data_IF_266548898995
#
_entry.id   IF_266548898995
#
_cell.length_a   1.000
_cell.length_b   1.000
_cell.length_c   1.000
_cell.angle_alpha   90.00
_cell.angle_beta   90.00
_cell.angle_gamma   90.00
#
_symmetry.space_group_name_H-M   'P 1'
#
loop_
_entity.id
_entity.type
_entity.pdbx_description
1 polymer ?
#
# COMPACT_ATOMS: atom_id res chain seq x y z
N UNK A 1 -6.45 -27.68 27.49
CA UNK A 1 -5.77 -26.44 27.30
C UNK A 1 -6.38 -25.65 25.87
N UNK A 2 -7.02 -24.71 26.09
CA UNK A 2 -8.10 -24.35 24.36
C UNK A 2 -6.84 -23.09 24.26
N UNK A 3 -6.10 -23.33 23.20
CA UNK A 3 -5.08 -21.66 22.82
C UNK A 3 -6.02 -20.59 22.59
N UNK A 4 -5.57 -19.73 22.97
CA UNK A 4 -6.06 -18.11 23.44
C UNK A 4 -5.47 -17.87 21.75
N UNK A 5 -6.77 -17.86 21.11
CA UNK A 5 -6.50 -17.38 19.64
C UNK A 5 -6.87 -16.03 19.52
N UNK A 6 -6.03 -15.07 18.83
CA UNK A 6 -5.99 -13.53 18.63
C UNK A 6 -7.46 -14.24 17.75
N UNK A 7 -8.96 -13.58 18.30
CA UNK A 7 -10.05 -13.58 17.61
C UNK A 7 -10.28 -12.16 16.87
N UNK A 8 -9.17 -11.40 16.97
CA UNK A 8 -9.58 -9.94 16.51
C UNK A 8 -9.16 -9.83 15.22
N UNK A 9 -9.28 -10.69 14.26
CA UNK A 9 -8.95 -10.74 12.69
C UNK A 9 -9.86 -11.69 11.73
N UNK A 10 -10.72 -12.21 12.35
CA UNK A 10 -11.48 -13.14 11.83
C UNK A 10 -12.74 -12.30 11.90
N UNK A 11 -13.52 -12.53 10.62
CA UNK A 11 -15.02 -12.09 10.32
C UNK A 11 -16.22 -13.01 10.49
N UNK A 12 -15.20 -14.23 10.23
CA UNK A 12 -16.19 -15.17 10.50
C UNK A 12 -14.83 -16.54 11.23
N UNK A 13 -15.80 -16.97 11.90
CA UNK A 13 -15.08 -18.03 12.87
C UNK A 13 -15.57 -19.35 12.71
N UNK A 14 -15.14 -20.50 12.45
CA UNK A 14 -15.98 -21.55 12.43
C UNK A 14 -15.00 -22.79 13.09
N UNK A 15 -16.40 -24.01 13.74
CA UNK A 15 -15.50 -25.25 13.61
C UNK A 15 -15.36 -26.34 12.12
N UNK A 16 -14.61 -26.60 12.07
CA UNK A 16 -14.15 -27.37 11.17
C UNK A 16 -14.32 -29.27 11.87
N UNK A 17 -15.16 -30.08 11.36
CA UNK A 17 -14.70 -30.91 11.71
C UNK A 17 -13.72 -31.51 10.49
N UNK A 18 -12.76 -32.89 10.87
CA UNK A 18 -12.15 -32.93 9.85
C UNK A 18 -12.18 -34.43 9.01
N UNK A 19 -13.16 -34.95 10.17
CA UNK A 19 -13.56 -36.61 9.50
C UNK A 19 -15.15 -36.70 9.17
N UNK A 20 -16.12 -35.67 9.24
CA UNK A 20 -16.99 -35.25 8.16
C UNK A 20 -16.79 -34.14 7.12
N UNK A 21 -15.94 -33.12 7.27
CA UNK A 21 -15.46 -32.17 6.25
C UNK A 21 -16.99 -31.52 6.57
N UNK A 22 -17.48 -31.12 7.74
CA UNK A 22 -18.96 -30.59 8.25
C UNK A 22 -18.07 -28.84 9.11
N UNK A 23 -18.81 -27.90 8.26
CA UNK A 23 -18.07 -26.33 8.81
C UNK A 23 -19.47 -25.89 9.41
N UNK A 24 -19.18 -25.54 10.67
CA UNK A 24 -20.34 -24.72 11.76
C UNK A 24 -19.38 -23.49 12.02
N UNK A 25 -20.38 -22.62 11.43
CA UNK A 25 -20.26 -20.83 12.21
C UNK A 25 -20.00 -20.82 13.61
N UNK A 26 -19.25 -20.31 14.25
CA UNK A 26 -19.37 -20.43 15.47
C UNK A 26 -19.52 -18.62 15.86
N UNK A 27 -19.17 -17.58 14.84
CA UNK A 27 -19.19 -16.25 15.37
C UNK A 27 -19.00 -15.80 13.49
N UNK A 28 -19.72 -14.51 13.32
CA UNK A 28 -19.18 -13.67 12.56
C UNK A 28 -19.62 -11.90 12.96
N UNK A 29 -18.48 -11.54 12.75
CA UNK A 29 -18.20 -9.97 12.60
C UNK A 29 -19.52 -9.31 12.94
N UNK A 30 -20.14 -8.81 12.98
CA UNK A 30 -21.67 -7.48 12.49
C UNK A 30 -20.62 -6.86 11.71
N UNK A 31 -21.52 -5.90 10.72
CA UNK A 31 -21.31 -4.89 9.89
C UNK A 31 -22.35 -3.63 10.05
N UNK A 32 -22.35 -2.65 10.51
CA UNK A 32 -23.27 -1.97 10.88
C UNK A 32 -23.63 -1.76 9.68
N UNK A 33 -24.98 -1.51 9.03
CA UNK A 33 -25.26 -1.21 7.69
C UNK A 33 -25.86 -2.37 6.69
N UNK A 34 -25.40 -3.39 7.48
CA UNK A 34 -25.58 -4.53 6.52
C UNK A 34 -23.91 -5.40 5.77
N UNK A 35 -24.12 -6.30 5.29
CA UNK A 35 -23.33 -6.75 4.30
C UNK A 35 -23.28 -8.22 3.51
N UNK A 36 -23.48 -7.54 1.83
CA UNK A 36 -23.62 -8.52 1.47
C UNK A 36 -22.37 -8.69 0.51
N UNK A 37 -21.19 -9.88 0.84
CA UNK A 37 -20.57 -10.75 -0.26
C UNK A 37 -20.60 -10.19 -1.88
N UNK A 38 -21.95 -11.00 -2.30
CA UNK A 38 -22.19 -10.87 -3.54
C UNK A 38 -22.15 -9.18 -4.25
N UNK A 39 -22.38 -8.27 -3.27
CA UNK A 39 -22.27 -6.95 -4.08
C UNK A 39 -20.97 -6.40 -4.31
N UNK A 40 -19.82 -6.93 -4.20
CA UNK A 40 -18.88 -6.84 -3.70
C UNK A 40 -18.11 -7.80 -5.28
N UNK A 41 -16.85 -7.48 -5.85
CA UNK A 41 -16.21 -7.99 -6.58
C UNK A 41 -14.73 -7.50 -6.04
N UNK A 42 -13.82 -8.65 -5.62
CA UNK A 42 -12.38 -8.88 -5.64
C UNK A 42 -11.58 -9.63 -6.44
N UNK A 43 -10.33 -9.03 -6.76
CA UNK A 43 -9.29 -9.94 -8.05
C UNK A 43 -8.17 -9.37 -7.65
N UNK A 44 -7.44 -10.19 -8.12
CA UNK A 44 -5.88 -9.89 -8.07
C UNK A 44 -5.17 -10.01 -9.41
N UNK A 45 -4.83 -8.64 -10.23
CA UNK A 45 -3.82 -8.52 -10.97
C UNK A 45 -2.71 -8.20 -11.18
N UNK A 46 -1.97 -7.78 -12.01
CA UNK A 46 -0.26 -8.11 -12.02
C UNK A 46 -0.07 -6.80 -13.07
N UNK A 47 0.74 -5.68 -12.26
CA UNK A 47 1.32 -4.47 -13.45
C UNK A 47 3.19 -5.26 -13.83
N UNK A 48 3.72 -4.77 -14.24
CA UNK A 48 4.78 -4.72 -14.55
C UNK A 48 5.55 -3.64 -14.65
N UNK A 49 7.33 -3.70 -13.36
CA UNK A 49 7.28 -2.28 -13.50
C UNK A 49 8.65 -2.42 -14.51
N UNK A 50 9.12 -0.84 -14.46
CA UNK A 50 10.20 -0.18 -15.30
C UNK A 50 11.23 -1.40 -16.03
N UNK A 51 11.42 -2.48 -14.69
CA UNK A 51 12.36 -3.24 -15.03
C UNK A 51 11.78 -4.61 -15.09
N UNK A 52 10.51 -4.95 -15.56
CA UNK A 52 10.38 -5.84 -16.01
C UNK A 52 9.80 -6.93 -14.47
N UNK A 53 9.99 -6.25 -13.42
CA UNK A 53 9.00 -7.16 -12.19
C UNK A 53 7.88 -7.26 -12.62
N UNK A 54 7.25 -8.08 -11.62
CA UNK A 54 5.47 -8.23 -11.63
C UNK A 54 5.61 -7.52 -10.13
N UNK A 55 4.32 -6.75 -10.06
CA UNK A 55 3.55 -6.17 -9.29
C UNK A 55 2.36 -6.53 -9.11
N UNK A 56 2.09 -7.45 -7.87
CA UNK A 56 0.66 -7.84 -7.58
C UNK A 56 -0.11 -6.99 -7.18
N UNK A 57 -1.47 -6.15 -7.56
CA UNK A 57 -2.27 -5.73 -7.19
C UNK A 57 -3.59 -6.32 -6.53
N UNK A 58 -3.89 -6.36 -5.20
CA UNK A 58 -5.04 -6.87 -4.93
C UNK A 58 -6.21 -5.68 -5.31
N UNK A 59 -7.19 -5.86 -6.02
CA UNK A 59 -8.23 -5.02 -5.75
C UNK A 59 -10.11 -5.04 -5.55
N UNK A 60 -10.73 -4.22 -4.64
CA UNK A 60 -12.32 -4.59 -4.67
C UNK A 60 -13.06 -3.51 -5.14
N UNK A 61 -13.98 -3.42 -5.42
CA UNK A 61 -15.28 -2.56 -5.74
C UNK A 61 -16.83 -3.20 -5.82
N UNK A 62 -17.60 -2.43 -6.05
CA UNK A 62 -18.41 -2.75 -5.70
C UNK A 62 -19.57 -2.61 -7.35
N UNK A 63 -20.09 -3.86 -7.10
CA UNK A 63 -19.99 -4.45 -8.79
C UNK A 63 -21.71 -3.31 -9.53
N UNK A 64 -22.18 -3.42 -8.80
CA UNK A 64 -23.59 -2.32 -9.71
C UNK A 64 -22.80 -0.81 -10.18
N UNK A 65 -22.12 -0.29 -8.92
CA UNK A 65 -21.58 0.91 -9.44
C UNK A 65 -20.17 1.01 -9.93
N UNK A 66 -19.49 -0.29 -10.66
CA UNK A 66 -18.46 -0.53 -11.57
C UNK A 66 -18.67 0.27 -12.98
N UNK A 67 -18.33 1.09 -13.77
CA UNK A 67 -18.71 1.35 -14.78
C UNK A 67 -17.15 1.42 -15.73
N UNK A 68 -17.95 0.18 -16.56
CA UNK A 68 -16.19 0.16 -17.51
C UNK A 68 -15.97 0.84 -18.67
N UNK A 69 -16.70 1.41 -18.83
CA UNK A 69 -16.98 2.66 -20.09
C UNK A 69 -16.55 3.99 -19.33
N UNK A 70 -16.30 4.24 -18.17
CA UNK A 70 -15.56 5.69 -17.55
C UNK A 70 -14.68 5.67 -16.58
N UNK A 71 -13.68 5.71 -16.10
CA UNK A 71 -12.49 5.89 -14.85
C UNK A 71 -13.34 6.65 -14.10
N UNK A 72 -12.86 5.59 -13.28
CA UNK A 72 -13.68 5.95 -11.42
C UNK A 72 -12.65 5.89 -10.60
N UNK A 73 -12.87 6.86 -9.11
CA UNK A 73 -11.96 7.44 -8.14
C UNK A 73 -11.53 6.19 -8.02
N UNK A 74 -10.29 5.90 -7.89
CA UNK A 74 -9.54 4.74 -7.20
C UNK A 74 -8.69 5.69 -6.05
N UNK A 75 -8.67 4.60 -5.56
CA UNK A 75 -7.52 4.22 -3.94
C UNK A 75 -6.22 3.63 -3.91
N UNK A 76 -5.25 4.39 -4.16
CA UNK A 76 -4.21 2.71 -4.70
C UNK A 76 -3.17 3.10 -2.94
N UNK A 77 -3.54 2.01 -2.37
CA UNK A 77 -2.46 1.57 -1.06
C UNK A 77 -1.25 1.05 -1.13
N UNK A 78 -0.09 1.84 -0.21
CA UNK A 78 1.31 0.55 -0.65
C UNK A 78 1.88 0.99 0.55
N UNK A 79 2.76 0.29 1.18
CA UNK A 79 3.48 0.20 2.18
C UNK A 79 5.29 0.37 1.70
N UNK A 80 5.78 -1.09 1.43
CA UNK A 80 6.61 -0.98 0.70
C UNK A 80 7.89 -0.78 1.78
N UNK A 81 7.89 -1.61 2.59
CA UNK A 81 9.02 -1.84 3.84
C UNK A 81 9.18 -2.60 4.26
N UNK A 82 10.07 -2.87 5.45
CA UNK A 82 10.36 -3.75 6.33
C UNK A 82 10.43 -5.75 5.79
N UNK A 83 10.15 -5.59 4.28
CA UNK A 83 9.12 -7.33 4.03
C UNK A 83 7.81 -7.19 4.49
N UNK A 84 7.12 -5.93 4.89
CA UNK A 84 5.59 -6.64 5.18
C UNK A 84 4.68 -6.33 3.78
N UNK A 85 3.91 -7.86 3.96
CA UNK A 85 3.48 -7.40 3.00
C UNK A 85 2.00 -7.59 3.42
N UNK A 86 1.37 -6.66 2.47
CA UNK A 86 -0.13 -6.11 2.74
C UNK A 86 -1.10 -7.02 2.05
N UNK A 87 -1.89 -7.94 3.14
CA UNK A 87 -3.29 -8.74 2.80
C UNK A 87 -4.41 -7.86 2.20
N UNK A 88 -4.91 -8.49 1.46
CA UNK A 88 -6.14 -8.05 1.02
C UNK A 88 -7.40 -8.36 2.12
N UNK A 89 -7.18 -8.17 3.30
CA UNK A 89 -7.99 -8.26 4.51
C UNK A 89 -9.51 -7.48 4.14
N UNK A 90 -10.79 -7.83 4.76
CA UNK A 90 -11.72 -7.45 4.88
C UNK A 90 -11.76 -6.12 6.08
N UNK A 91 -12.42 -4.75 5.41
CA UNK A 91 -12.47 -3.86 6.37
C UNK A 91 -14.22 -3.13 5.96
N UNK A 92 -14.46 -3.32 7.17
CA UNK A 92 -16.04 -2.13 7.32
C UNK A 92 -15.61 -1.03 7.08
N UNK A 93 -14.95 -0.01 7.14
CA UNK A 93 -14.47 0.83 7.13
C UNK A 93 -14.36 1.14 5.19
N UNK A 94 -14.04 0.39 5.12
CA UNK A 94 -13.76 0.45 3.49
C UNK A 94 -15.04 0.26 2.43
N UNK A 95 -15.72 -0.51 3.21
CA UNK A 95 -17.09 -0.67 2.64
C UNK A 95 -17.93 0.86 2.44
N UNK A 96 -17.34 2.23 3.24
CA UNK A 96 -18.57 3.08 2.85
C UNK A 96 -17.35 3.76 1.90
N UNK A 97 -16.50 3.63 1.37
CA UNK A 97 -15.79 4.00 0.06
C UNK A 97 -16.27 3.43 -1.46
N UNK A 98 -16.22 1.82 -1.02
CA UNK A 98 -17.12 1.37 -1.91
C UNK A 98 -18.66 1.26 -2.27
N UNK A 99 -19.32 1.89 -1.36
CA UNK A 99 -20.68 2.09 -1.74
C UNK A 99 -20.43 3.25 -2.32
N UNK A 100 -19.27 4.33 -2.42
CA UNK A 100 -19.65 5.33 -3.13
C UNK A 100 -18.96 5.32 -4.49
N UNK A 101 -18.84 4.27 -4.44
CA UNK A 101 -18.34 4.07 -6.59
C UNK A 101 -16.84 3.96 -6.54
N UNK A 102 -16.22 3.97 -5.19
CA UNK A 102 -14.66 4.00 -5.41
C UNK A 102 -13.67 2.51 -5.49
N UNK A 103 -13.01 2.10 -6.31
CA UNK A 103 -12.37 1.17 -6.27
C UNK A 103 -11.28 1.28 -5.19
N UNK A 104 -11.17 0.04 -4.62
CA UNK A 104 -9.58 -0.04 -3.71
C UNK A 104 -8.80 -0.80 -4.34
N UNK A 105 -7.20 -0.56 -4.33
CA UNK A 105 -6.67 -1.02 -4.32
C UNK A 105 -5.40 -1.19 -3.60
N UNK A 106 -4.39 -2.46 -3.70
CA UNK A 106 -3.79 -2.25 -2.74
C UNK A 106 -2.33 -2.78 -3.57
N UNK A 107 -1.11 -1.93 -3.78
CA UNK A 107 0.29 -2.64 -4.45
C UNK A 107 0.97 -2.84 -3.63
N UNK A 108 1.36 -4.21 -3.92
CA UNK A 108 2.27 -5.13 -2.75
C UNK A 108 3.91 -4.69 -3.97
N UNK A 109 4.60 -3.71 -3.48
CA UNK A 109 5.77 -3.48 -4.23
C UNK A 109 6.91 -3.66 -3.65
N UNK A 110 8.09 -3.84 -4.46
CA UNK A 110 9.08 -3.53 -3.63
C UNK A 110 9.05 -3.23 -2.67
N UNK A 111 10.51 -4.18 -1.42
CA UNK A 111 10.28 -3.23 -0.06
C UNK A 111 9.93 -4.37 0.70
N UNK A 112 8.18 -5.17 0.12
CA UNK A 112 7.52 -6.26 0.82
C UNK A 112 8.19 -7.59 0.40
N UNK A 113 7.96 -8.76 1.05
CA UNK A 113 7.76 -9.82 0.84
C UNK A 113 7.19 -11.21 -0.26
N UNK A 114 6.11 -10.31 -0.63
CA UNK A 114 5.62 -10.50 -1.66
C UNK A 114 5.75 -11.40 -2.56
N UNK A 115 6.83 -11.66 -3.02
CA UNK A 115 7.38 -12.27 -3.84
C UNK A 115 8.81 -13.39 -2.98
N UNK A 116 9.18 -13.41 -1.86
CA UNK A 116 9.95 -13.99 -0.89
C UNK A 116 11.06 -12.72 -0.72
N UNK A 117 12.24 -12.93 0.48
CA UNK A 117 13.05 -12.48 0.41
C UNK A 117 13.85 -11.51 -0.44
N UNK A 118 14.03 -11.80 -2.17
CA UNK A 118 14.77 -11.28 -2.18
C UNK A 118 13.44 -10.09 -2.61
N UNK A 119 12.48 -9.98 -3.00
CA UNK A 119 11.47 -8.69 -3.49
C UNK A 119 11.54 -7.96 -2.44
N UNK A 120 11.98 -7.85 -0.92
CA UNK A 120 12.22 -7.34 0.38
C UNK A 120 13.71 -6.23 -0.28
N UNK A 121 14.79 -7.27 -0.44
CA UNK A 121 16.22 -6.59 -0.53
C UNK A 121 16.40 -5.81 -1.96
N UNK A 122 15.59 -6.12 -2.85
CA UNK A 122 15.29 -4.89 -3.94
C UNK A 122 14.78 -3.85 -3.73
N UNK A 123 13.85 -3.51 -2.60
CA UNK A 123 13.27 -2.53 -2.37
C UNK A 123 13.70 -1.99 -0.80
N UNK A 124 14.98 -2.11 -0.40
CA UNK A 124 15.44 -1.02 0.83
C UNK A 124 16.64 -0.90 0.59
N UNK A 125 17.26 0.07 1.53
CA UNK A 125 18.90 0.75 1.36
C UNK A 125 18.97 1.02 0.13
N UNK A 126 20.42 0.87 -0.73
CA UNK A 126 20.66 1.64 -2.16
C UNK A 126 19.52 1.17 -3.08
N UNK A 127 18.77 0.47 -3.13
CA UNK A 127 17.67 0.12 -3.79
C UNK A 127 16.11 0.59 -3.05
N UNK A 128 15.85 1.85 -2.56
CA UNK A 128 14.53 1.91 -2.02
C UNK A 128 13.53 2.76 -3.24
N UNK A 129 14.51 3.24 -4.30
CA UNK A 129 13.88 3.63 -4.92
C UNK A 129 12.99 3.05 -5.72
N UNK A 130 13.31 1.72 -5.72
CA UNK A 130 12.57 1.31 -6.69
C UNK A 130 10.96 0.56 -6.18
N UNK A 131 10.81 0.39 -4.84
CA UNK A 131 9.47 0.78 -3.72
C UNK A 131 8.33 1.97 -4.50
N UNK A 132 9.17 3.06 -4.90
CA UNK A 132 8.40 4.55 -5.41
C UNK A 132 8.30 4.01 -7.12
N UNK A 133 9.25 3.59 -7.63
CA UNK A 133 8.86 2.70 -9.15
C UNK A 133 8.08 1.84 -9.34
N UNK A 134 8.06 1.14 -8.42
CA UNK A 134 6.68 -0.37 -8.64
C UNK A 134 5.10 0.65 -8.35
N UNK A 135 5.36 1.67 -7.30
CA UNK A 135 4.04 2.07 -7.06
C UNK A 135 3.48 3.23 -7.91
N UNK A 136 4.05 4.01 -8.77
CA UNK A 136 3.91 4.53 -9.86
C UNK A 136 3.94 3.91 -11.19
N UNK A 137 4.59 3.08 -11.23
CA UNK A 137 4.70 1.80 -12.82
C UNK A 137 2.81 1.15 -12.58
N UNK A 138 2.19 0.85 -10.88
CA UNK A 138 1.20 0.08 -10.46
C UNK A 138 -0.02 1.12 -10.71
N UNK A 139 0.30 2.17 -10.70
CA UNK A 139 -0.95 3.09 -10.91
C UNK A 139 -0.59 3.60 -12.71
N UNK A 140 0.56 4.05 -13.12
CA UNK A 140 0.09 4.05 -14.61
C UNK A 140 -0.36 2.45 -15.62
N UNK A 141 -0.48 1.02 -14.45
CA UNK A 141 -0.84 0.41 -15.29
C UNK A 141 -2.43 0.33 -15.10
N UNK A 142 -2.86 0.83 -13.80
CA UNK A 142 -4.14 0.82 -13.67
C UNK A 142 -5.06 1.97 -14.16
N UNK A 143 -3.99 3.28 -14.84
CA UNK A 143 -4.90 3.67 -15.86
C UNK A 143 -4.52 3.24 -17.32
N UNK A 144 -3.90 2.67 -17.60
CA UNK A 144 -3.68 2.10 -18.65
C UNK A 144 -5.26 1.01 -19.26
N UNK A 145 -5.74 0.52 -17.69
CA UNK A 145 -6.07 -0.74 -17.67
C UNK A 145 -7.53 -0.19 -17.79
N UNK A 146 -8.02 1.13 -17.66
CA UNK A 146 -8.91 1.67 -17.72
C UNK A 146 -9.75 1.43 -16.63
N UNK A 147 -9.06 1.33 -14.98
CA UNK A 147 -9.61 1.36 -13.95
C UNK A 147 -9.74 3.09 -13.56
N UNK A 148 -9.04 3.69 -13.30
CA UNK A 148 -9.41 5.25 -13.57
C UNK A 148 -8.35 5.79 -14.63
N UNK A 149 -8.48 7.27 -14.24
CA UNK A 149 -7.25 8.02 -14.36
C UNK A 149 -6.81 9.03 -13.91
N UNK A 150 -5.48 10.08 -14.32
CA UNK A 150 -5.23 10.87 -13.48
C UNK A 150 -6.27 11.87 -13.04
N UNK A 151 -7.33 12.27 -13.22
CA UNK A 151 -8.44 12.60 -12.42
C UNK A 151 -8.72 12.24 -11.25
N UNK A 152 -8.88 10.92 -11.14
CA UNK A 152 -9.86 9.59 -10.57
C UNK A 152 -8.44 8.94 -9.49
N UNK A 153 -7.34 9.03 -9.47
CA UNK A 153 -6.59 8.53 -9.11
C UNK A 153 -5.94 9.06 -7.66
N UNK A 154 -6.38 8.41 -6.79
CA UNK A 154 -5.57 9.00 -5.08
C UNK A 154 -4.55 7.71 -4.77
N UNK A 155 -3.40 8.14 -3.89
CA UNK A 155 -2.69 7.11 -3.69
C UNK A 155 -2.91 7.84 -2.20
N UNK A 156 -2.11 6.07 -0.94
CA UNK A 156 -2.19 6.40 0.27
C UNK A 156 -1.58 5.47 0.43
N UNK A 157 -0.86 5.63 1.99
CA UNK A 157 0.32 5.31 2.78
C UNK A 157 0.38 5.69 4.13
N UNK A 158 0.84 4.62 4.77
CA UNK A 158 0.86 5.37 6.19
C UNK A 158 2.30 5.23 6.88
N UNK A 159 3.29 5.87 7.86
CA UNK A 159 4.36 5.25 8.01
C UNK A 159 5.19 5.55 7.24
N UNK A 160 5.66 4.34 6.85
CA UNK A 160 6.65 4.21 5.93
C UNK A 160 6.38 4.03 4.78
N UNK A 161 4.90 4.00 4.70
CA UNK A 161 4.28 4.00 3.19
C UNK A 161 4.37 5.55 2.79
N UNK A 162 3.68 5.83 3.90
CA UNK A 162 3.77 7.89 4.00
C UNK A 162 5.07 8.38 3.36
N UNK A 163 6.29 7.56 3.66
CA UNK A 163 7.46 8.15 3.05
C UNK A 163 7.39 8.06 1.28
N UNK A 164 6.56 6.74 1.09
CA UNK A 164 6.00 6.22 -0.42
C UNK A 164 5.51 7.16 -1.09
N UNK A 165 4.31 7.72 0.24
CA UNK A 165 3.76 9.09 -0.73
C UNK A 165 4.20 10.22 -0.85
N UNK A 166 5.20 10.80 -0.14
CA UNK A 166 5.80 11.60 0.01
C UNK A 166 7.14 11.39 -1.39
N UNK A 167 7.68 10.74 -1.45
CA UNK A 167 8.49 10.49 -2.89
C UNK A 167 7.56 10.55 -4.06
N UNK A 168 6.66 9.61 -3.86
CA UNK A 168 6.13 9.34 -5.19
C UNK A 168 5.14 11.05 -5.57
N UNK A 169 4.81 11.56 -4.99
CA UNK A 169 3.67 13.34 -5.10
C UNK A 169 5.35 14.16 -5.73
N UNK A 170 6.25 13.73 -5.19
CA UNK A 170 7.72 14.63 -5.55
C UNK A 170 7.65 14.29 -7.00
N UNK A 171 7.89 12.57 -7.38
CA UNK A 171 8.83 12.59 -8.35
C UNK A 171 7.31 12.42 -9.63
N UNK A 172 6.29 12.09 -9.33
CA UNK A 172 5.47 11.87 -10.25
C UNK A 172 3.92 12.88 -9.67
N UNK A 173 4.07 13.97 -9.99
CA UNK A 173 2.92 15.21 -8.99
C UNK A 173 1.38 14.85 -10.17
N UNK A 174 1.97 14.90 -11.24
CA UNK A 174 0.21 15.34 -12.35
C UNK A 174 -0.17 14.05 -12.41
N UNK A 175 0.16 12.81 -10.95
CA UNK A 175 -0.26 10.98 -11.96
C UNK A 175 -1.30 11.44 -10.96
N UNK A 176 -1.34 12.23 -9.64
CA UNK A 176 -2.44 12.14 -8.46
C UNK A 176 -3.16 13.26 -8.69
N UNK A 177 -4.59 12.83 -8.25
CA UNK A 177 -5.54 13.49 -7.85
C UNK A 177 -5.35 14.40 -6.63
N UNK A 178 -5.21 13.17 -5.81
CA UNK A 178 -4.76 13.32 -4.38
C UNK A 178 -3.79 12.25 -3.98
N UNK A 179 -3.52 13.12 -2.23
CA UNK A 179 -2.59 11.69 -1.24
C UNK A 179 -3.26 12.02 -0.13
N UNK A 180 -2.78 10.74 0.09
CA UNK A 180 -3.32 10.66 1.67
C UNK A 180 -1.69 10.06 2.10
N UNK A 181 -1.27 11.02 3.57
CA UNK A 181 0.02 10.36 4.26
C UNK A 181 -0.52 10.58 5.57
N UNK A 182 -0.74 9.41 5.86
CA UNK A 182 -0.80 8.90 7.41
C UNK A 182 0.43 8.74 8.01
N UNK A 183 0.25 9.72 9.06
CA UNK A 183 1.72 9.92 9.97
C UNK A 183 2.95 9.48 9.63
N UNK A 184 3.18 10.18 7.90
CA UNK A 184 4.28 9.52 7.59
C UNK A 184 5.87 9.83 7.72
N UNK A 185 6.26 9.19 7.52
CA UNK A 185 8.40 9.44 7.86
C UNK A 185 8.77 10.29 6.36
N UNK A 186 8.76 11.38 6.44
CA UNK A 186 8.54 12.02 5.32
C UNK A 186 10.67 13.07 5.61
N UNK A 187 10.70 13.26 6.64
CA UNK A 187 12.04 13.86 6.85
C UNK A 187 13.42 12.75 7.11
N UNK A 188 13.99 12.04 6.30
CA UNK A 188 14.52 11.00 6.18
C UNK A 188 15.85 11.45 6.57
N UNK A 189 16.56 11.96 6.42
CA UNK A 189 18.09 12.73 6.23
C UNK A 189 18.30 13.30 7.64
N UNK A 190 17.52 13.67 8.24
CA UNK A 190 17.58 14.76 9.59
C UNK A 190 17.50 13.66 10.85
N UNK A 191 15.95 12.47 10.59
CA UNK A 191 15.75 11.71 11.44
C UNK A 191 17.15 10.63 11.29
N UNK A 192 17.46 10.31 10.51
CA UNK A 192 18.18 9.15 10.54
C UNK A 192 19.90 9.53 10.92
N UNK A 193 20.06 10.93 11.20
CA UNK A 193 20.74 11.15 11.90
C UNK A 193 21.10 11.61 13.35
N UNK A 194 19.80 11.91 13.91
CA UNK A 194 19.83 12.08 15.18
C UNK A 194 19.77 10.87 15.90
N UNK A 195 20.15 10.55 16.67
CA UNK A 195 20.66 8.73 17.61
C UNK A 195 19.59 8.87 18.81
N UNK A 196 19.30 10.28 18.98
CA UNK A 196 18.56 10.72 19.96
C UNK A 196 16.97 10.15 19.66
N UNK A 197 16.92 9.76 18.89
CA UNK A 197 15.08 9.70 18.53
C UNK A 197 15.00 8.28 18.43
N UNK A 198 13.86 7.95 19.27
CA UNK A 198 13.63 6.63 19.58
C UNK A 198 14.02 5.81 18.08
N UNK A 199 14.50 4.48 18.03
CA UNK A 199 14.28 3.27 16.98
C UNK A 199 15.68 3.72 16.42
N UNK A 200 16.23 5.28 16.14
CA UNK A 200 16.76 5.67 14.43
C UNK A 200 18.10 4.68 14.27
N UNK A 201 18.93 4.25 15.18
CA UNK A 201 19.71 3.22 14.78
C UNK A 201 19.05 1.95 14.54
N UNK A 202 18.38 1.82 14.75
CA UNK A 202 17.74 -0.05 14.30
C UNK A 202 17.16 0.36 12.97
N UNK A 203 17.47 1.54 12.14
CA UNK A 203 16.24 2.00 11.74
C UNK A 203 17.38 2.02 9.89
N UNK A 204 18.34 1.99 10.39
CA UNK A 204 19.57 2.03 9.17
C UNK A 204 19.63 0.56 8.47
N UNK A 205 19.44 -0.29 9.26
CA UNK A 205 19.73 -1.71 8.44
C UNK A 205 18.13 -1.55 7.57
N UNK A 206 17.01 -0.68 7.33
CA UNK A 206 16.31 -0.74 6.10
C UNK A 206 16.58 0.71 5.16
N UNK A 207 17.06 1.85 6.13
CA UNK A 207 17.30 2.97 5.00
C UNK A 207 18.37 3.17 5.00
N UNK A 208 19.66 2.84 5.42
CA UNK A 208 20.86 3.00 5.27
C UNK A 208 21.39 4.05 6.52
N UNK A 209 22.49 3.54 6.94
CA UNK A 209 23.64 5.19 7.74
C UNK A 209 23.63 6.24 7.44
N UNK A 210 22.78 7.34 7.26
CA UNK A 210 22.94 8.56 6.54
C UNK A 210 24.70 8.85 7.21
N UNK A 211 25.44 8.49 8.38
CA UNK A 211 26.70 9.16 8.35
C UNK A 211 27.64 8.74 7.00
N UNK A 212 27.47 7.35 6.45
CA UNK A 212 28.02 6.90 5.52
C UNK A 212 27.81 7.89 4.38
N UNK A 213 28.68 8.55 3.53
CA UNK A 213 28.26 9.41 2.74
C UNK A 213 27.39 8.98 1.27
N UNK A 214 27.74 7.35 0.95
CA UNK A 214 26.42 6.72 0.23
C UNK A 214 25.24 6.90 0.38
N UNK A 215 24.96 6.49 1.69
CA UNK A 215 23.39 6.35 2.44
C UNK A 215 23.08 7.59 2.04
N UNK A 216 23.74 8.48 2.70
CA UNK A 216 23.20 10.19 2.41
C UNK A 216 22.68 10.54 1.68
N UNK A 217 24.08 10.36 0.57
CA UNK A 217 23.49 10.95 -0.95
C UNK A 217 22.28 10.17 -1.64
N UNK A 218 22.08 8.86 -0.87
CA UNK A 218 21.10 8.34 -1.90
C UNK A 218 19.86 8.47 -0.90
N UNK A 219 19.76 8.66 0.36
CA UNK A 219 18.85 9.01 0.99
C UNK A 219 17.63 10.34 0.94
N UNK A 220 18.87 11.43 0.77
CA UNK A 220 18.68 12.92 0.21
C UNK A 220 17.91 12.86 -1.01
N UNK A 221 18.31 11.85 -1.75
CA UNK A 221 17.93 11.90 -3.65
C UNK A 221 16.25 11.42 -3.50
N UNK A 222 15.61 11.18 -2.33
CA UNK A 222 14.27 10.79 -2.25
C UNK A 222 13.65 11.11 -1.32
N UNK A 223 14.65 11.23 -0.14
CA UNK A 223 13.72 11.77 1.43
C UNK A 223 12.81 13.55 0.51
N UNK A 224 11.12 12.87 1.22
CA UNK A 224 10.49 13.17 0.42
C UNK A 224 10.56 14.99 1.03
N UNK A 225 10.91 15.35 2.50
CA UNK A 225 10.96 17.04 3.27
C UNK A 225 11.90 17.87 2.06
N UNK A 226 13.49 16.85 1.33
CA UNK A 226 14.21 17.24 0.60
C UNK A 226 14.24 17.58 -0.61
N UNK A 227 13.18 16.82 -1.33
CA UNK A 227 13.14 17.02 -2.92
C UNK A 227 11.22 17.55 -2.99
N UNK A 228 11.27 18.23 -1.97
CA UNK A 228 10.28 19.89 -2.38
C UNK A 228 10.73 20.59 -3.69
N UNK A 229 9.82 21.09 -4.41
CA UNK A 229 10.43 21.98 -5.73
C UNK A 229 9.24 22.83 -5.49
N UNK A 230 8.99 24.12 -5.78
CA UNK A 230 8.54 24.90 -6.52
C UNK A 230 7.46 24.64 -8.11
N UNK A 231 6.60 23.53 -7.86
CA UNK A 231 5.66 22.72 -8.86
C UNK A 231 4.00 22.32 -8.33
N UNK A 232 3.33 22.71 -8.92
CA UNK A 232 1.78 21.73 -8.26
C UNK A 232 2.29 20.48 -7.81
N UNK A 233 1.50 20.45 -6.91
CA UNK A 233 1.23 19.40 -6.09
C UNK A 233 -0.27 18.74 -6.13
N UNK A 234 -0.22 17.51 -6.00
CA UNK A 234 -2.18 16.99 -5.50
C UNK A 234 -2.51 17.22 -4.36
N UNK A 235 -3.95 17.55 -4.05
CA UNK A 235 -4.30 17.77 -2.63
C UNK A 235 -3.26 16.41 -1.92
N UNK A 236 -3.25 17.49 -0.80
CA UNK A 236 -2.51 16.50 0.65
C UNK A 236 -3.40 16.52 1.57
#
# INVERSE_FOLDING_TARGET
LRPRRQRQMCIRDSDYNMDNKKKVLLKRQEVIGGYSDQEYHSERIYAQSRDGKRIPISLVYNKSLRNLESPQNLILYGYGAYGSTEDPYFSSTRLSLLDRGFIFAIANVRGSQIFGRQSYDDGKLLKKKNTFFDFIDAGKFLIKENYTDKKHLFCYGGSAGGLLIGAVINMEPDMWKGAIASVPFVDVVTTGLDPTIPLTTYEWVEWGDPREKEYYEYMLSYSPYDQVSNKEYPNL
#
